data_IF_751440552998
#
_entry.id   IF_751440552998
#
_cell.length_a   1.000
_cell.length_b   1.000
_cell.length_c   1.000
_cell.angle_alpha   90.00
_cell.angle_beta   90.00
_cell.angle_gamma   90.00
#
_symmetry.space_group_name_H-M   'P 1'
#
loop_
_entity.id
_entity.type
_entity.pdbx_description
1 polymer ?
#
# COMPACT_ATOMS: atom_id res chain seq x y z
N UNK A 1 0.06 -40.09 -1.44
CA UNK A 1 -1.31 -39.75 -1.93
C UNK A 1 -0.99 -38.83 -2.86
N UNK A 2 -1.22 -39.20 -4.04
CA UNK A 2 -1.11 -38.56 -5.47
C UNK A 2 -2.38 -37.74 -5.33
N UNK A 3 -2.32 -36.68 -4.77
CA UNK A 3 -3.86 -35.83 -5.58
C UNK A 3 -3.73 -35.57 -7.23
N UNK A 4 -4.52 -35.79 -7.69
CA UNK A 4 -4.86 -35.40 -9.21
C UNK A 4 -4.45 -33.97 -9.23
N UNK A 5 -4.02 -33.77 -10.69
CA UNK A 5 -3.35 -32.43 -11.13
C UNK A 5 -4.85 -31.61 -11.09
N UNK A 6 -5.71 -31.51 -11.72
CA UNK A 6 -7.09 -31.26 -11.52
C UNK A 6 -7.75 -30.90 -9.61
N UNK A 7 -8.01 -31.38 -8.56
CA UNK A 7 -8.02 -31.22 -7.57
C UNK A 7 -6.78 -30.20 -6.68
N UNK A 8 -5.93 -30.52 -6.94
CA UNK A 8 -4.43 -29.16 -6.64
C UNK A 8 -4.88 -27.66 -7.78
N UNK A 9 -5.44 -28.03 -8.77
CA UNK A 9 -6.01 -26.95 -10.17
C UNK A 9 -7.12 -26.09 -8.94
N UNK A 10 -8.12 -26.88 -8.56
CA UNK A 10 -9.50 -26.64 -8.39
C UNK A 10 -9.47 -25.46 -6.84
N UNK A 11 -8.39 -26.53 -5.79
CA UNK A 11 -7.88 -26.00 -4.76
C UNK A 11 -6.98 -24.70 -4.60
N UNK A 12 -5.85 -24.42 -5.61
CA UNK A 12 -5.74 -23.19 -5.69
C UNK A 12 -6.12 -22.23 -6.56
N UNK A 13 -6.91 -22.71 -7.27
CA UNK A 13 -7.91 -21.52 -8.09
C UNK A 13 -8.94 -20.92 -6.99
N UNK A 14 -9.12 -21.49 -6.16
CA UNK A 14 -10.35 -21.54 -4.82
C UNK A 14 -9.78 -20.60 -3.88
N UNK A 15 -8.68 -21.03 -3.62
CA UNK A 15 -7.63 -20.07 -2.23
C UNK A 15 -6.55 -19.44 -2.85
N UNK A 16 -6.69 -19.19 -3.90
CA UNK A 16 -5.51 -17.71 -4.32
C UNK A 16 -6.00 -16.41 -3.72
N UNK A 17 -5.29 -15.87 -2.91
CA UNK A 17 -6.17 -14.43 -2.93
C UNK A 17 -5.48 -13.38 -3.76
N UNK A 18 -6.43 -12.78 -3.66
CA UNK A 18 -6.92 -10.99 -4.64
C UNK A 18 -5.82 -10.81 -5.49
N UNK A 19 -4.60 -10.52 -5.91
CA UNK A 19 -3.59 -10.45 -6.53
C UNK A 19 -3.71 -11.16 -7.67
N UNK A 20 -3.33 -12.55 -7.28
CA UNK A 20 -2.53 -13.98 -8.54
C UNK A 20 -3.53 -14.08 -9.17
N UNK A 21 -3.69 -14.44 -10.57
CA UNK A 21 -4.37 -15.01 -11.32
C UNK A 21 -4.88 -16.28 -10.96
N UNK A 22 -6.64 -16.86 -10.65
CA UNK A 22 -6.53 -17.85 -10.04
C UNK A 22 -7.33 -18.99 -11.13
N UNK A 23 -6.59 -18.63 -12.69
CA UNK A 23 -5.76 -19.71 -13.88
C UNK A 23 -5.25 -19.11 -14.49
N UNK A 24 -4.77 -20.26 -15.44
CA UNK A 24 -3.39 -20.19 -15.96
C UNK A 24 -1.90 -20.25 -16.06
N UNK A 25 -1.38 -20.15 -16.80
CA UNK A 25 0.39 -20.07 -16.47
C UNK A 25 0.90 -20.25 -15.16
N UNK A 26 0.17 -19.15 -14.30
CA UNK A 26 1.04 -19.22 -12.75
C UNK A 26 0.52 -20.47 -11.83
N UNK A 27 -0.90 -20.71 -11.88
CA UNK A 27 -1.33 -21.92 -11.21
C UNK A 27 -0.67 -23.17 -11.95
N UNK A 28 -0.39 -23.57 -13.37
CA UNK A 28 0.26 -24.58 -13.45
C UNK A 28 1.46 -24.57 -13.20
N UNK A 29 2.23 -23.45 -13.24
CA UNK A 29 3.50 -23.37 -12.95
C UNK A 29 3.44 -23.56 -11.42
N UNK A 30 3.06 -23.32 -10.17
CA UNK A 30 3.00 -23.45 -8.50
C UNK A 30 2.35 -24.91 -8.66
N UNK A 31 1.54 -25.38 -9.26
CA UNK A 31 1.30 -26.80 -9.07
C UNK A 31 2.79 -28.03 -9.75
N UNK A 32 3.21 -27.55 -10.73
CA UNK A 32 4.25 -28.19 -10.98
C UNK A 32 5.35 -27.93 -10.02
N UNK A 33 5.68 -27.24 -9.68
CA UNK A 33 6.63 -26.90 -8.61
C UNK A 33 6.33 -27.35 -7.32
N UNK A 34 5.29 -27.49 -6.92
CA UNK A 34 4.67 -28.08 -5.30
C UNK A 34 4.90 -29.71 -5.64
N UNK A 35 4.52 -30.45 -7.10
CA UNK A 35 4.60 -31.85 -7.08
C UNK A 35 6.37 -32.60 -7.44
N UNK A 36 6.83 -31.74 -7.95
CA UNK A 36 8.55 -31.38 -8.12
C UNK A 36 9.10 -31.87 -6.93
N UNK A 37 8.88 -30.41 -6.02
CA UNK A 37 9.10 -30.50 -4.47
C UNK A 37 8.78 -31.73 -3.99
N UNK A 38 7.54 -32.06 -3.68
CA UNK A 38 7.01 -33.18 -3.21
C UNK A 38 7.58 -34.92 -3.41
N UNK A 39 8.29 -34.84 -4.96
CA UNK A 39 8.82 -35.90 -5.62
C UNK A 39 10.39 -36.00 -4.68
N UNK A 40 10.94 -34.79 -5.10
CA UNK A 40 12.08 -34.49 -4.68
C UNK A 40 12.54 -34.76 -2.87
N UNK A 41 11.19 -34.24 -2.11
CA UNK A 41 11.34 -34.83 -0.58
C UNK A 41 10.89 -36.38 -0.47
N UNK A 42 10.43 -36.91 -1.21
CA UNK A 42 10.39 -38.63 -1.42
C UNK A 42 11.32 -39.23 -1.94
N UNK A 43 11.66 -38.87 -2.75
CA UNK A 43 13.43 -39.86 -3.66
C UNK A 43 13.98 -39.57 -2.32
N UNK A 44 14.37 -38.52 -1.41
CA UNK A 44 15.56 -37.71 -0.61
C UNK A 44 15.29 -38.41 0.98
N UNK A 45 14.35 -38.27 1.49
CA UNK A 45 13.68 -38.92 2.48
C UNK A 45 13.04 -40.58 2.36
N UNK A 46 12.32 -41.13 1.60
CA UNK A 46 12.05 -41.90 1.44
C UNK A 46 11.23 -42.41 2.58
N UNK A 47 11.55 -44.02 2.82
CA UNK A 47 10.84 -44.28 4.44
C UNK A 47 11.76 -44.30 5.47
N UNK A 48 12.29 -42.53 5.66
CA UNK A 48 13.09 -42.39 6.92
C UNK A 48 12.00 -41.36 7.86
N UNK A 49 11.05 -40.81 7.08
CA UNK A 49 10.53 -39.85 7.19
C UNK A 49 8.92 -40.38 7.39
N UNK A 50 8.42 -40.53 8.72
CA UNK A 50 6.92 -40.37 9.26
C UNK A 50 5.93 -39.33 8.31
N UNK A 51 5.48 -39.56 7.08
CA UNK A 51 4.91 -38.67 6.40
C UNK A 51 2.96 -38.31 7.08
N UNK A 52 2.90 -39.50 7.29
CA UNK A 52 1.69 -39.64 8.14
C UNK A 52 1.80 -38.42 9.49
N UNK A 53 2.57 -38.24 10.15
CA UNK A 53 2.67 -36.80 11.32
C UNK A 53 2.72 -35.90 10.69
N UNK A 54 3.84 -35.73 10.10
CA UNK A 54 3.90 -34.20 9.04
C UNK A 54 2.17 -33.89 7.81
N UNK A 55 2.34 -34.55 7.59
CA UNK A 55 0.27 -34.70 7.40
C UNK A 55 -0.36 -34.13 7.91
N UNK A 56 -0.63 -34.53 9.42
CA UNK A 56 -1.60 -34.04 10.54
C UNK A 56 -0.84 -32.57 10.99
N UNK A 57 0.73 -32.60 11.21
CA UNK A 57 0.85 -31.22 11.53
C UNK A 57 0.23 -30.20 10.71
N UNK A 58 0.89 -30.79 9.02
CA UNK A 58 0.20 -29.60 8.29
C UNK A 58 -1.26 -29.19 7.89
N UNK A 59 -2.24 -30.25 7.67
CA UNK A 59 -3.66 -30.16 8.09
C UNK A 59 -4.06 -29.72 9.26
N UNK A 60 -3.27 -29.50 10.39
CA UNK A 60 -3.72 -28.42 11.56
C UNK A 60 -3.46 -27.19 11.42
N UNK A 61 -2.18 -27.00 10.74
CA UNK A 61 -1.51 -25.77 10.04
C UNK A 61 -2.87 -25.02 9.26
N UNK A 62 -3.08 -25.54 8.26
CA UNK A 62 -4.35 -24.98 7.32
C UNK A 62 -5.48 -24.61 7.72
N UNK A 63 -5.73 -25.79 8.85
CA UNK A 63 -7.11 -25.65 9.42
C UNK A 63 -7.02 -23.77 10.30
N UNK A 64 -5.90 -23.70 11.15
CA UNK A 64 -5.66 -22.66 11.93
C UNK A 64 -5.37 -21.36 10.67
N UNK A 65 -5.04 -21.29 9.55
CA UNK A 65 -4.73 -20.28 8.50
C UNK A 65 -6.19 -20.28 8.39
N UNK A 66 -6.95 -20.70 7.94
CA UNK A 66 -8.40 -21.03 6.92
C UNK A 66 -9.09 -20.10 8.36
N UNK A 67 -8.89 -20.91 9.21
CA UNK A 67 -9.91 -20.06 10.90
C UNK A 67 -9.53 -18.29 10.43
N UNK A 68 -8.13 -18.04 10.69
CA UNK A 68 -7.58 -16.73 10.49
C UNK A 68 -8.26 -15.77 8.89
N UNK A 69 -7.83 -16.24 8.28
CA UNK A 69 -8.94 -15.84 7.47
C UNK A 69 -10.12 -15.25 6.97
N UNK A 70 -10.97 -16.56 7.74
CA UNK A 70 -12.12 -16.42 7.90
C UNK A 70 -12.37 -15.04 9.27
N UNK A 71 -11.65 -15.09 10.08
CA UNK A 71 -11.88 -13.96 11.34
C UNK A 71 -11.50 -12.35 10.52
N UNK A 72 -10.27 -12.65 9.84
CA UNK A 72 -9.72 -11.49 9.05
C UNK A 72 -11.17 -10.65 8.34
N UNK A 73 -12.18 -11.73 7.35
CA UNK A 73 -12.80 -10.92 6.68
C UNK A 73 -14.02 -10.88 7.15
N UNK A 74 -14.52 -11.65 8.33
CA UNK A 74 -15.51 -10.99 9.62
C UNK A 74 -14.95 -9.40 10.21
N UNK A 75 -13.82 -9.17 10.54
CA UNK A 75 -13.43 -8.04 10.93
C UNK A 75 -13.83 -7.21 9.90
N UNK A 76 -13.11 -7.07 9.00
CA UNK A 76 -13.20 -6.14 7.76
C UNK A 76 -15.04 -5.59 7.32
N UNK A 77 -15.44 -6.64 7.17
CA UNK A 77 -17.18 -6.60 7.33
C UNK A 77 -17.70 -5.74 8.26
N UNK A 78 -17.34 -5.52 9.35
CA UNK A 78 -17.90 -4.98 10.81
C UNK A 78 -16.84 -3.78 10.27
N UNK A 79 -15.37 -3.46 10.14
CA UNK A 79 -14.80 -2.19 9.96
C UNK A 79 -15.44 -1.31 9.03
N UNK A 80 -16.05 -2.11 7.89
CA UNK A 80 -16.40 -1.54 6.85
C UNK A 80 -17.76 -0.58 7.30
N UNK A 81 -18.55 -1.18 8.08
CA UNK A 81 -19.85 -0.77 8.80
C UNK A 81 -19.57 0.04 9.46
N UNK A 82 -18.91 0.43 10.70
CA UNK A 82 -18.66 1.26 11.59
C UNK A 82 -18.12 2.56 10.30
N UNK A 83 -17.48 2.50 9.39
CA UNK A 83 -17.26 3.23 8.53
C UNK A 83 -17.95 3.27 8.24
N UNK A 84 -18.94 3.11 7.46
CA UNK A 84 -20.24 3.85 6.82
C UNK A 84 -20.79 5.19 7.38
N UNK A 85 -21.32 4.44 9.09
CA UNK A 85 -21.30 5.65 9.99
C UNK A 85 -20.68 7.00 10.51
N UNK A 86 -19.64 6.58 10.03
CA UNK A 86 -18.24 7.65 10.34
C UNK A 86 -18.37 8.58 9.23
N UNK A 87 -18.21 8.31 8.15
CA UNK A 87 -18.24 8.66 6.40
C UNK A 87 -19.29 8.45 5.79
N UNK A 88 -20.56 8.47 6.20
CA UNK A 88 -21.42 8.11 5.12
C UNK A 88 -21.52 8.82 3.49
N UNK A 89 -21.07 9.45 3.63
CA UNK A 89 -20.91 10.41 2.00
C UNK A 89 -19.43 9.93 1.15
N UNK A 90 -18.48 8.64 2.15
CA UNK A 90 -17.19 8.33 1.58
C UNK A 90 -16.44 9.57 0.64
N UNK A 91 -16.24 10.79 1.61
CA UNK A 91 -15.52 11.87 1.60
C UNK A 91 -13.83 11.49 1.56
N UNK A 92 -13.41 10.74 2.38
CA UNK A 92 -12.19 10.08 2.48
C UNK A 92 -11.71 9.10 0.68
N UNK A 93 -12.74 8.49 1.01
CA UNK A 93 -12.69 7.52 -0.10
C UNK A 93 -12.81 7.94 -1.52
N UNK A 94 -12.73 9.24 -1.65
CA UNK A 94 -13.00 10.06 -3.33
C UNK A 94 -11.67 10.23 -3.21
N UNK A 95 -10.74 10.71 -2.59
CA UNK A 95 -9.31 10.64 -2.67
C UNK A 95 -8.23 10.00 -3.21
N UNK A 96 -7.42 9.74 -4.53
CA UNK A 96 -7.21 9.14 -4.99
C UNK A 96 -6.16 8.52 -4.11
N UNK A 97 -6.01 6.93 -3.76
CA UNK A 97 -4.88 6.67 -3.07
C UNK A 97 -5.70 5.89 -1.80
N UNK A 98 -7.09 6.29 -1.44
CA UNK A 98 -7.20 6.25 -0.53
C UNK A 98 -8.40 4.92 -1.08
N UNK A 99 -8.21 3.78 -0.48
CA UNK A 99 -8.99 2.88 -0.13
C UNK A 99 -9.59 2.47 0.52
N UNK A 100 -10.75 1.29 0.41
CA UNK A 100 -11.57 0.86 1.30
C UNK A 100 -11.08 0.12 3.05
N UNK A 101 -9.76 0.12 2.84
CA UNK A 101 -8.78 -0.33 3.85
C UNK A 101 -7.92 1.33 4.55
N UNK A 102 -7.76 1.71 3.90
CA UNK A 102 -6.92 2.86 4.55
C UNK A 102 -7.83 4.15 4.99
N UNK A 103 -9.30 4.27 4.03
CA UNK A 103 -10.07 5.15 4.80
C UNK A 103 -10.74 4.86 6.13
N UNK A 104 -11.01 3.73 6.79
CA UNK A 104 -11.54 3.63 7.75
C UNK A 104 -10.06 4.08 8.95
N UNK A 105 -9.13 3.18 8.53
CA UNK A 105 -7.71 3.80 9.67
C UNK A 105 -7.49 4.96 9.88
N UNK A 106 -7.30 5.86 8.62
CA UNK A 106 -7.53 7.62 8.41
C UNK A 106 -8.53 7.99 9.37
N UNK A 107 -9.61 7.99 9.23
CA UNK A 107 -11.11 8.31 9.83
C UNK A 107 -10.68 7.57 11.60
N UNK A 108 -10.42 6.68 11.76
CA UNK A 108 -10.83 6.07 12.81
C UNK A 108 -9.35 6.85 13.72
N UNK A 109 -8.40 7.23 13.21
CA UNK A 109 -7.06 8.05 13.96
C UNK A 109 -7.06 9.19 13.92
N UNK A 110 -8.08 10.02 12.99
CA UNK A 110 -8.32 11.59 12.43
C UNK A 110 -9.35 11.98 13.86
N UNK A 111 -10.28 10.88 13.85
CA UNK A 111 -11.66 11.36 14.18
C UNK A 111 -12.56 12.65 13.76
N UNK A 112 -12.66 13.19 14.74
CA UNK A 112 -13.36 14.69 14.56
C UNK A 112 -12.27 15.61 13.78
N UNK A 113 -12.21 16.32 12.91
CA UNK A 113 -11.48 16.97 11.81
C UNK A 113 -12.03 18.47 12.64
N UNK A 114 -12.74 18.65 13.38
CA UNK A 114 -12.68 20.27 13.93
C UNK A 114 -11.57 20.15 15.02
N UNK A 115 -10.87 18.91 15.77
CA UNK A 115 -9.79 19.06 16.44
C UNK A 115 -8.36 19.54 15.93
N UNK A 116 -8.45 20.04 14.58
CA UNK A 116 -7.45 20.38 13.81
C UNK A 116 -7.93 22.04 13.15
N UNK A 117 -6.92 23.12 14.00
CA UNK A 117 -7.40 24.38 13.20
C UNK A 117 -7.03 24.64 11.92
N UNK A 118 -5.83 23.96 11.32
CA UNK A 118 -5.52 24.30 10.14
C UNK A 118 -4.46 23.25 9.63
N UNK A 119 -4.72 23.14 8.14
CA UNK A 119 -3.49 21.84 7.49
C UNK A 119 -2.30 21.51 8.39
N UNK A 120 -1.53 22.85 8.38
CA UNK A 120 -0.19 22.51 9.03
C UNK A 120 -0.12 21.94 10.48
N UNK A 121 -1.39 22.06 10.87
CA UNK A 121 -1.48 21.12 12.38
C UNK A 121 -2.08 20.14 12.16
N UNK A 122 -2.44 19.75 11.08
CA UNK A 122 -2.74 18.06 10.43
C UNK A 122 -1.37 17.37 10.12
N UNK A 123 -0.49 17.91 9.43
CA UNK A 123 0.32 17.46 8.94
C UNK A 123 1.10 17.75 9.82
N UNK A 124 1.35 18.19 11.21
CA UNK A 124 2.07 18.10 12.20
C UNK A 124 1.51 16.79 13.08
N UNK A 125 0.36 16.48 13.01
CA UNK A 125 -0.44 15.24 13.78
C UNK A 125 0.44 14.08 13.33
N UNK A 126 0.23 13.65 11.87
CA UNK A 126 0.87 12.75 10.98
C UNK A 126 2.35 12.63 11.07
N UNK A 127 3.05 13.25 11.42
CA UNK A 127 4.45 13.52 11.33
C UNK A 127 4.97 13.25 10.40
N UNK A 128 4.90 13.66 9.06
CA UNK A 128 5.32 13.16 7.73
C UNK A 128 6.31 14.57 7.23
N UNK A 129 7.08 15.26 8.64
CA UNK A 129 8.17 15.83 8.08
C UNK A 129 9.56 15.49 8.41
N UNK A 130 10.36 16.23 8.21
CA UNK A 130 11.77 15.95 8.31
C UNK A 130 11.72 16.13 10.19
N UNK A 131 12.85 15.84 10.64
CA UNK A 131 13.59 15.80 12.21
C UNK A 131 13.93 17.22 11.99
N UNK A 132 13.68 18.22 13.14
CA UNK A 132 14.83 19.18 13.26
C UNK A 132 15.85 18.82 14.15
N UNK A 133 17.14 19.02 13.35
CA UNK A 133 18.50 19.10 14.50
C UNK A 133 19.37 20.62 13.81
N UNK A 134 19.05 21.12 14.77
CA UNK A 134 19.73 22.48 14.82
C UNK A 134 20.41 22.38 16.06
N UNK A 135 22.01 22.58 15.63
CA UNK A 135 22.83 22.40 16.77
C UNK A 135 23.70 23.76 16.59
N UNK A 136 23.67 25.29 17.20
CA UNK A 136 24.59 26.32 16.71
C UNK A 136 24.06 26.82 15.72
N UNK A 137 22.78 26.94 15.29
CA UNK A 137 22.31 27.78 14.17
C UNK A 137 22.14 27.26 13.07
N UNK A 138 23.49 26.06 12.39
CA UNK A 138 23.00 25.32 11.55
C UNK A 138 22.33 24.47 11.06
N UNK A 139 21.28 24.28 10.14
CA UNK A 139 20.59 23.56 9.57
C UNK A 139 21.31 22.24 8.88
N UNK A 140 20.67 21.08 9.74
CA UNK A 140 21.38 19.94 8.94
C UNK A 140 20.26 19.56 7.65
N UNK A 141 21.33 19.53 6.71
CA UNK A 141 20.23 18.68 5.57
C UNK A 141 20.17 17.43 5.54
N UNK A 142 18.98 16.42 4.80
CA UNK A 142 18.92 15.11 4.74
C UNK A 142 18.44 14.60 5.87
N UNK A 143 17.79 15.14 7.10
CA UNK A 143 17.22 14.13 8.23
C UNK A 143 16.63 13.27 8.16
N UNK A 144 16.02 12.46 8.62
CA UNK A 144 15.05 11.43 8.63
C UNK A 144 13.78 11.89 9.16
N UNK A 145 12.64 11.21 8.51
CA UNK A 145 11.16 11.96 9.07
C UNK A 145 11.42 11.66 10.67
N UNK A 146 10.34 12.31 11.52
CA UNK A 146 10.79 12.73 12.89
C UNK A 146 9.66 10.77 13.38
N UNK A 147 10.43 10.58 15.04
CA UNK A 147 9.52 9.76 15.10
C UNK A 147 8.43 9.86 15.52
N UNK A 148 7.96 11.17 15.91
CA UNK A 148 6.92 11.81 16.62
C UNK A 148 5.54 11.10 15.32
N UNK A 149 4.45 11.56 16.09
CA UNK A 149 3.27 11.02 15.69
C UNK A 149 2.73 9.88 15.27
N UNK A 150 1.73 9.35 15.03
CA UNK A 150 0.96 7.97 14.67
C UNK A 150 1.40 7.20 13.84
N UNK A 151 2.51 5.87 13.89
CA UNK A 151 3.19 5.08 13.00
C UNK A 151 2.13 4.53 11.84
N UNK A 152 0.75 4.41 12.07
CA UNK A 152 -0.08 3.79 11.59
C UNK A 152 -0.64 4.36 10.57
N UNK A 153 -1.26 6.22 10.59
CA UNK A 153 -1.14 6.84 9.94
C UNK A 153 -0.35 7.07 8.71
N UNK A 154 1.12 7.19 9.09
CA UNK A 154 2.29 7.30 8.17
C UNK A 154 2.20 6.61 7.69
N UNK A 155 2.23 5.00 7.73
CA UNK A 155 1.79 3.67 6.89
C UNK A 155 0.69 3.63 6.12
N UNK A 156 -0.11 4.30 6.73
CA UNK A 156 -1.51 4.32 5.65
C UNK A 156 -1.32 5.46 4.53
N UNK A 157 -0.90 6.48 4.78
CA UNK A 157 -0.58 7.65 4.24
C UNK A 157 0.65 7.42 2.79
N UNK A 158 1.66 7.04 3.68
CA UNK A 158 2.86 6.33 2.29
C UNK A 158 2.31 5.31 1.47
N UNK A 159 1.55 4.06 2.02
CA UNK A 159 0.57 3.57 0.79
C UNK A 159 -0.45 4.42 0.27
N UNK A 160 -1.22 5.19 0.73
CA UNK A 160 -1.82 6.05 -0.04
C UNK A 160 -1.55 7.01 -0.81
N UNK A 161 -0.21 7.47 -0.58
CA UNK A 161 0.51 8.01 -1.80
C UNK A 161 1.26 7.53 -3.14
N UNK A 162 1.61 5.86 -2.84
CA UNK A 162 2.24 5.45 -4.05
C UNK A 162 0.73 4.97 -4.67
N UNK A 163 0.11 4.72 -4.22
CA UNK A 163 -1.07 4.54 -5.47
C UNK A 163 -1.72 5.76 -6.56
N UNK A 164 -1.90 6.92 -5.47
CA UNK A 164 -2.32 8.07 -5.82
C UNK A 164 -1.43 8.52 -7.03
N UNK A 165 0.02 8.76 -6.60
CA UNK A 165 1.02 9.24 -8.04
C UNK A 165 0.78 8.58 -9.19
N UNK A 166 0.03 7.81 -9.33
CA UNK A 166 -0.76 6.42 -10.22
C UNK A 166 -1.61 7.24 -10.99
N UNK A 167 -2.65 7.78 -10.22
CA UNK A 167 -4.33 7.91 -10.52
C UNK A 167 -4.41 9.03 -10.64
N UNK A 168 -3.98 10.08 -9.88
CA UNK A 168 -4.00 11.50 -9.80
C UNK A 168 -2.75 12.05 -10.65
N UNK A 169 -3.37 13.41 -11.63
CA UNK A 169 -2.37 13.95 -12.04
C UNK A 169 -1.13 14.86 -11.68
N UNK A 170 -1.77 15.64 -10.70
CA UNK A 170 -1.24 16.62 -10.19
C UNK A 170 -0.35 15.71 -9.02
N UNK A 171 -0.59 14.50 -8.63
CA UNK A 171 0.20 14.21 -7.64
C UNK A 171 1.25 13.23 -8.07
N UNK A 172 0.98 12.74 -9.36
CA UNK A 172 1.93 12.20 -10.28
C UNK A 172 3.22 13.34 -10.60
N UNK A 173 2.66 14.26 -11.20
CA UNK A 173 3.33 15.56 -11.51
C UNK A 173 4.27 16.19 -10.51
N UNK A 174 4.08 15.89 -9.21
CA UNK A 174 4.79 15.99 -8.14
C UNK A 174 5.80 15.47 -8.15
N UNK A 175 5.49 13.90 -8.14
CA UNK A 175 6.37 12.90 -7.60
C UNK A 175 7.28 12.90 -8.65
N UNK A 176 6.76 13.02 -9.96
CA UNK A 176 7.58 13.06 -11.18
C UNK A 176 9.02 14.06 -11.28
N UNK A 177 8.57 15.27 -10.95
CA UNK A 177 9.62 16.65 -10.57
C UNK A 177 10.23 16.10 -9.20
N UNK A 178 10.15 15.70 -8.62
CA UNK A 178 10.71 15.56 -7.67
C UNK A 178 11.72 14.34 -7.49
N UNK A 179 11.36 13.46 -8.53
CA UNK A 179 12.21 11.98 -8.79
C UNK A 179 13.59 12.85 -9.67
N UNK A 180 13.27 13.46 -10.87
CA UNK A 180 13.79 13.62 -12.32
C UNK A 180 14.36 14.89 -11.93
N UNK A 181 13.45 15.77 -11.64
CA UNK A 181 14.01 17.76 -11.96
C UNK A 181 15.06 17.49 -10.45
N UNK A 182 14.67 16.93 -9.15
CA UNK A 182 15.12 17.68 -8.16
C UNK A 182 16.20 16.49 -7.56
N UNK A 183 16.02 15.52 -7.91
CA UNK A 183 16.72 14.41 -7.50
C UNK A 183 16.55 13.49 -6.08
N UNK A 184 15.50 13.71 -5.71
CA UNK A 184 14.91 13.32 -4.46
C UNK A 184 14.77 11.59 -4.77
N UNK A 185 15.35 11.12 -3.62
CA UNK A 185 14.71 9.34 -3.35
C UNK A 185 13.31 9.43 -3.49
N UNK A 186 13.21 8.07 -3.81
CA UNK A 186 11.57 7.58 -4.09
C UNK A 186 10.66 7.75 -2.38
N UNK A 187 11.42 7.35 -1.64
CA UNK A 187 10.67 7.62 -0.52
C UNK A 187 10.64 9.04 0.25
N UNK A 188 11.40 10.18 -0.33
CA UNK A 188 11.23 11.37 -0.07
C UNK A 188 10.33 12.09 -1.25
N UNK A 189 10.18 11.54 -2.27
CA UNK A 189 9.24 12.09 -3.00
C UNK A 189 7.49 11.18 -2.87
N UNK A 190 7.41 9.98 -2.09
CA UNK A 190 6.08 9.72 -1.90
C UNK A 190 5.75 10.48 -0.50
N UNK A 191 6.94 11.06 0.39
CA UNK A 191 6.49 11.80 1.55
C UNK A 191 6.11 12.72 1.07
N UNK A 192 6.32 13.50 0.23
CA UNK A 192 5.90 15.07 -0.40
C UNK A 192 4.21 14.89 -0.72
N UNK A 193 3.75 13.63 -1.56
CA UNK A 193 2.97 13.21 -2.12
C UNK A 193 1.62 13.26 -0.87
N UNK A 194 2.65 12.10 0.26
CA UNK A 194 1.53 11.76 1.47
C UNK A 194 1.26 13.14 2.30
N UNK A 195 2.33 14.07 2.02
CA UNK A 195 2.10 15.62 2.81
C UNK A 195 0.54 16.37 2.07
N UNK A 196 0.38 16.16 0.70
CA UNK A 196 -0.60 16.29 0.02
C UNK A 196 -1.85 16.09 0.08
N UNK A 197 -2.06 14.59 0.32
CA UNK A 197 -3.11 13.69 0.73
C UNK A 197 -3.19 14.40 1.48
N UNK A 198 -2.85 14.45 2.74
CA UNK A 198 -2.84 14.93 4.14
C UNK A 198 -4.07 16.52 3.97
N UNK A 199 -3.26 17.25 3.25
CA UNK A 199 -3.85 18.69 2.75
C UNK A 199 -5.40 18.31 2.12
N UNK A 200 -5.72 17.26 1.07
CA UNK A 200 -6.85 16.61 0.83
C UNK A 200 -7.72 16.05 1.65
N UNK A 201 -7.02 15.38 2.54
CA UNK A 201 -8.01 14.96 3.61
C UNK A 201 -8.66 15.92 4.31
N UNK A 202 -7.55 16.78 4.73
CA UNK A 202 -8.42 18.12 5.79
C UNK A 202 -9.11 18.91 4.67
N UNK A 203 -9.69 19.40 3.24
CA UNK A 203 -9.98 20.07 2.61
C UNK A 203 -11.38 19.44 2.40
N UNK A 204 -11.32 18.03 2.24
CA UNK A 204 -12.26 17.14 2.06
C UNK A 204 -13.47 17.40 3.04
N UNK A 205 -13.02 17.04 4.37
CA UNK A 205 -13.54 16.67 5.46
C UNK A 205 -13.94 18.09 5.99
N UNK A 206 -13.72 19.36 5.30
CA UNK A 206 -13.59 20.61 6.19
C UNK A 206 -14.81 21.02 5.22
N UNK A 207 -14.99 21.04 4.27
CA UNK A 207 -15.59 21.47 3.14
C UNK A 207 -16.74 20.43 3.12
N UNK A 208 -16.92 19.42 3.45
CA UNK A 208 -18.13 18.09 3.24
C UNK A 208 -18.11 18.00 1.75
N UNK A 209 -17.36 17.82 0.89
CA UNK A 209 -17.40 17.62 -0.04
C UNK A 209 -16.56 16.40 -1.37
N UNK A 210 -16.97 15.72 -1.83
CA UNK A 210 -15.62 14.58 -2.47
C UNK A 210 -14.77 15.44 -3.16
N UNK A 211 -13.61 14.51 -3.43
CA UNK A 211 -12.83 14.88 -3.98
C UNK A 211 -12.80 14.77 -5.52
N UNK A 212 -12.28 15.61 -6.03
CA UNK A 212 -12.44 15.60 -7.93
C UNK A 212 -11.06 15.38 -8.60
N UNK A 213 -10.74 14.22 -8.99
CA UNK A 213 -9.72 14.76 -10.24
C UNK A 213 -9.63 15.81 -11.16
N UNK A 214 -8.79 16.75 -11.39
CA UNK A 214 -8.70 16.67 -12.79
C UNK A 214 -7.54 17.22 -13.07
N UNK A 215 -7.61 17.81 -14.06
CA UNK A 215 -6.70 18.42 -15.26
C UNK A 215 -5.57 19.48 -14.84
N UNK A 216 -4.72 19.76 -15.67
CA UNK A 216 -4.27 21.40 -15.24
C UNK A 216 -4.73 22.46 -15.88
N UNK A 217 -5.48 22.10 -16.80
CA UNK A 217 -6.53 23.46 -16.84
C UNK A 217 -7.76 23.03 -15.90
N UNK A 218 -7.80 22.29 -14.58
CA UNK A 218 -8.75 22.48 -13.84
C UNK A 218 -10.01 21.55 -14.04
N UNK A 219 -10.33 21.10 -15.13
CA UNK A 219 -11.51 20.49 -15.46
C UNK A 219 -12.02 19.03 -14.54
N UNK A 220 -12.75 18.96 -14.29
CA UNK A 220 -13.09 16.73 -13.59
C UNK A 220 -12.73 16.38 -15.35
N UNK A 221 -11.86 15.20 -14.50
CA UNK A 221 -11.59 14.15 -15.33
C UNK A 221 -12.25 13.10 -14.63
N UNK A 222 -12.06 11.77 -15.93
CA UNK A 222 -12.08 10.46 -15.42
C UNK A 222 -10.83 9.57 -14.97
N UNK A 223 -10.59 8.78 -14.36
CA UNK A 223 -9.46 7.97 -13.77
C UNK A 223 -8.95 7.54 -15.28
N UNK A 224 -9.53 6.87 -16.22
CA UNK A 224 -8.95 6.32 -17.48
C UNK A 224 -8.14 7.80 -18.13
N UNK A 225 -8.83 8.95 -18.26
CA UNK A 225 -8.10 10.11 -18.57
C UNK A 225 -7.27 10.22 -18.07
N UNK A 226 -6.77 10.37 -16.34
CA UNK A 226 -5.86 10.83 -15.75
C UNK A 226 -5.04 9.67 -15.97
N UNK A 227 -5.27 8.73 -15.88
CA UNK A 227 -4.18 7.26 -16.20
C UNK A 227 -3.29 7.56 -17.71
N UNK A 228 -4.23 8.12 -18.42
CA UNK A 228 -3.41 8.51 -19.93
C UNK A 228 -2.26 9.24 -19.83
N UNK A 229 -3.18 10.79 -19.14
CA UNK A 229 -1.79 12.14 -18.91
C UNK A 229 -1.02 11.26 -18.07
N UNK A 230 -1.08 10.82 -17.03
CA UNK A 230 0.04 9.76 -16.39
C UNK A 230 1.36 9.27 -17.62
N UNK A 231 0.72 8.46 -18.26
CA UNK A 231 1.77 7.50 -18.38
C UNK A 231 2.52 8.49 -19.96
N UNK A 232 1.29 9.56 -20.55
CA UNK A 232 2.31 10.54 -21.32
C UNK A 232 3.13 11.37 -21.07
N UNK A 233 2.50 12.20 -19.63
CA UNK A 233 4.05 12.85 -19.02
C UNK A 233 4.95 13.10 -17.60
N UNK A 234 4.08 11.83 -17.11
CA UNK A 234 4.75 11.78 -15.69
C UNK A 234 5.42 10.45 -15.35
N UNK A 235 5.60 9.72 -16.66
CA UNK A 235 6.69 8.49 -16.56
C UNK A 235 7.78 8.77 -15.43
N UNK A 236 8.71 8.27 -14.72
CA UNK A 236 9.74 8.18 -14.22
C UNK A 236 10.62 6.69 -14.73
N UNK A 237 11.79 7.26 -15.86
CA UNK A 237 12.38 6.17 -16.17
C UNK A 237 12.84 4.88 -15.33
N UNK A 238 13.25 3.71 -15.80
CA UNK A 238 13.74 2.54 -14.91
C UNK A 238 15.01 3.22 -14.36
N UNK A 239 15.75 3.67 -15.09
CA UNK A 239 17.08 3.92 -14.77
C UNK A 239 17.38 4.84 -13.56
N UNK A 240 16.23 5.89 -13.79
CA UNK A 240 16.01 6.79 -13.01
C UNK A 240 15.47 6.18 -11.24
N UNK A 241 14.47 5.34 -11.22
CA UNK A 241 13.72 4.64 -10.86
C UNK A 241 15.13 3.20 -9.68
N UNK A 242 15.51 2.93 -10.19
CA UNK A 242 16.64 1.99 -10.05
C UNK A 242 17.91 2.75 -8.60
N UNK A 243 18.36 3.69 -9.36
CA UNK A 243 19.18 4.40 -9.34
C UNK A 243 19.19 5.43 -7.32
N UNK A 244 17.48 5.12 -7.61
CA UNK A 244 17.08 6.48 -6.31
C UNK A 244 16.13 5.48 -5.25
N UNK A 245 16.16 4.48 -5.03
CA UNK A 245 15.75 3.31 -4.92
C UNK A 245 15.78 3.29 -3.03
N UNK A 246 17.35 4.00 -2.56
CA UNK A 246 17.87 3.95 -1.43
C UNK A 246 18.41 4.82 -0.95
N UNK A 247 18.53 5.37 0.40
CA UNK A 247 19.16 6.55 0.74
C UNK A 247 20.51 5.52 1.57
N UNK A 248 20.69 4.84 1.29
CA UNK A 248 21.82 3.64 1.46
C UNK A 248 23.18 4.25 0.48
N UNK A 249 23.80 5.33 1.44
CA UNK A 249 24.67 5.49 1.20
C UNK A 249 25.69 4.47 1.76
N UNK A 250 26.41 3.77 0.63
CA UNK A 250 27.28 2.88 0.66
C UNK A 250 28.57 3.31 1.35
N UNK A 251 28.49 3.21 2.30
CA UNK A 251 29.68 3.77 3.25
C UNK A 251 30.85 2.86 2.60
N UNK A 252 31.15 3.32 2.06
CA UNK A 252 32.93 2.80 1.33
C UNK A 252 33.64 2.74 2.69
N UNK A 253 34.38 1.41 3.20
CA UNK A 253 35.43 1.15 3.87
C UNK A 253 36.17 2.21 4.33
#
# INVERSE_FOLDING_TARGET
MKARRTTLAKYVAAHAGGNHPRSGPFVETLITGLREAAQYAQDLHGTHIDFSELQFEIAMEIKNVLAKIQTVGDLERHIADLYKHLDPQGLVLSIPGVGRHLAPTLIGILQNIERFHSEKHLRGFCGLFPRRADSGGVERAGQTLTQGGNNRIKQALYLAADTARKTDPELAELYWRLMTVKGHHHKQALCAVANRIVNRIFSVLKRGKPYEVRDREGNSITLSEAKAIILERYTVGENIRAGRRSNRIEKTP
#
